data_IF_040630712346
#
_entry.id   IF_040630712346
#
_cell.length_a   1.000
_cell.length_b   1.000
_cell.length_c   1.000
_cell.angle_alpha   90.00
_cell.angle_beta   90.00
_cell.angle_gamma   90.00
#
_symmetry.space_group_name_H-M   'P 1'
#
loop_
_entity.id
_entity.type
_entity.pdbx_description
1 polymer ?
#
# COMPACT_ATOMS: atom_id res chain seq x y z
N UNK A 1 16.17 -17.93 31.59
CA UNK A 1 14.38 -17.99 31.80
C UNK A 1 13.58 -17.88 30.29
N UNK A 2 13.15 -18.72 29.94
CA UNK A 2 12.15 -18.95 28.41
C UNK A 2 11.54 -18.16 28.86
N UNK A 3 11.41 -17.06 27.46
CA UNK A 3 9.85 -16.42 27.59
C UNK A 3 8.90 -16.93 27.30
N UNK A 4 7.75 -17.03 27.99
CA UNK A 4 6.32 -17.61 27.26
C UNK A 4 5.99 -17.33 25.87
N UNK A 5 6.12 -16.26 25.60
CA UNK A 5 5.82 -15.60 24.20
C UNK A 5 6.18 -15.79 23.30
N UNK A 6 8.00 -16.27 23.03
CA UNK A 6 8.85 -16.97 22.89
C UNK A 6 8.50 -18.38 21.90
N UNK A 7 8.51 -19.23 23.87
CA UNK A 7 8.33 -20.18 23.42
C UNK A 7 6.45 -21.01 22.85
N UNK A 8 6.13 -19.75 22.80
CA UNK A 8 4.79 -20.03 21.78
C UNK A 8 5.00 -20.24 20.35
N UNK A 9 6.33 -19.73 19.61
CA UNK A 9 6.39 -20.11 18.59
C UNK A 9 5.45 -19.03 17.21
N UNK A 10 4.79 -19.26 16.29
CA UNK A 10 4.31 -18.47 15.58
C UNK A 10 3.16 -17.97 16.08
N UNK A 11 2.53 -18.60 17.24
CA UNK A 11 1.39 -17.68 18.02
C UNK A 11 2.21 -16.43 18.87
N UNK A 12 3.60 -16.52 19.21
CA UNK A 12 3.98 -15.43 19.31
C UNK A 12 4.21 -14.69 18.95
N UNK A 13 4.44 -14.54 17.85
CA UNK A 13 4.84 -14.11 16.43
C UNK A 13 3.92 -13.08 16.16
N UNK A 14 2.76 -13.61 16.01
CA UNK A 14 1.47 -13.20 15.65
C UNK A 14 0.88 -12.11 16.28
N UNK A 15 1.19 -12.74 18.14
CA UNK A 15 0.36 -11.43 18.61
C UNK A 15 1.05 -10.45 19.50
N UNK A 16 3.08 -10.57 18.95
CA UNK A 16 3.58 -9.76 18.81
C UNK A 16 3.56 -8.75 17.74
N UNK A 17 3.36 -9.07 16.16
CA UNK A 17 2.86 -8.19 15.78
C UNK A 17 1.70 -7.56 15.86
N UNK A 18 0.60 -7.46 16.45
CA UNK A 18 -0.71 -7.45 16.55
C UNK A 18 -0.78 -6.72 18.09
N UNK A 19 0.80 -6.29 18.82
CA UNK A 19 0.65 -5.60 19.77
C UNK A 19 1.19 -4.28 19.29
N UNK A 20 2.20 -4.37 18.37
CA UNK A 20 2.91 -3.48 17.59
C UNK A 20 1.88 -2.47 17.16
N UNK A 21 0.84 -3.70 16.20
CA UNK A 21 0.05 -2.64 15.46
C UNK A 21 -1.37 -1.72 16.34
N UNK A 22 -1.23 -2.37 17.42
CA UNK A 22 -1.80 -1.52 18.59
C UNK A 22 -3.81 -2.40 18.64
N UNK A 23 -3.51 -3.25 17.73
CA UNK A 23 -4.67 -4.30 17.32
C UNK A 23 -5.55 -5.54 19.19
N UNK A 24 -4.08 -4.85 19.90
CA UNK A 24 -4.46 -6.06 20.99
C UNK A 24 -3.54 -5.01 22.34
N UNK A 25 -4.08 -5.70 23.28
CA UNK A 25 -3.09 -4.52 24.68
C UNK A 25 -2.44 -5.60 24.87
N UNK A 26 -1.08 -5.40 26.36
CA UNK A 26 -0.75 -5.72 26.74
C UNK A 26 -1.10 -6.43 28.24
N UNK A 27 -2.71 -5.87 28.39
CA UNK A 27 -3.01 -7.13 29.10
C UNK A 27 -3.68 -8.46 28.63
N UNK A 28 -4.41 -8.30 27.49
CA UNK A 28 -5.03 -9.49 26.73
C UNK A 28 -3.58 -10.66 26.13
N UNK A 29 -2.72 -9.83 26.57
CA UNK A 29 -1.13 -10.93 25.99
C UNK A 29 -0.37 -11.12 27.25
N UNK A 30 -0.95 -10.43 28.43
CA UNK A 30 -0.43 -11.30 29.38
C UNK A 30 -1.48 -12.33 30.00
N UNK A 31 -2.57 -12.39 29.98
CA UNK A 31 -3.96 -13.50 29.86
C UNK A 31 -3.56 -14.53 29.01
N UNK A 32 -3.30 -14.08 27.67
CA UNK A 32 -3.22 -15.16 26.55
C UNK A 32 -1.81 -16.34 27.03
N UNK A 33 -0.73 -15.87 27.18
CA UNK A 33 0.57 -16.10 27.74
C UNK A 33 0.72 -16.66 29.28
N UNK A 34 -0.12 -16.39 29.80
CA UNK A 34 0.18 -16.55 31.54
C UNK A 34 1.52 -15.72 32.03
N UNK A 35 1.48 -14.79 31.86
CA UNK A 35 2.89 -13.71 31.93
C UNK A 35 2.67 -12.25 32.09
N UNK A 36 3.37 -11.92 33.11
CA UNK A 36 2.88 -10.76 33.58
C UNK A 36 3.06 -9.60 32.77
N UNK A 37 2.06 -8.45 32.57
CA UNK A 37 2.56 -7.38 31.70
C UNK A 37 3.76 -6.52 31.43
N UNK A 38 4.50 -6.92 32.24
CA UNK A 38 5.64 -6.03 32.57
C UNK A 38 6.86 -7.52 31.75
N UNK A 39 6.45 -8.90 31.79
CA UNK A 39 7.01 -9.67 31.01
C UNK A 39 6.37 -9.46 29.58
N UNK A 40 5.29 -9.06 29.01
CA UNK A 40 4.84 -8.69 27.83
C UNK A 40 5.67 -7.61 27.21
N UNK A 41 5.94 -6.84 28.21
CA UNK A 41 6.54 -5.24 27.76
C UNK A 41 7.89 -5.71 27.21
N UNK A 42 8.71 -6.67 27.90
CA UNK A 42 10.00 -7.18 27.84
C UNK A 42 10.32 -7.40 26.71
N UNK A 43 9.12 -8.84 26.24
CA UNK A 43 9.36 -9.76 25.33
C UNK A 43 9.28 -8.07 23.91
N UNK A 44 8.32 -7.47 23.64
CA UNK A 44 7.91 -6.74 22.74
C UNK A 44 9.66 -5.74 22.59
N UNK A 45 10.11 -4.91 23.53
CA UNK A 45 11.11 -4.39 23.79
C UNK A 45 12.60 -5.30 23.77
N UNK A 46 12.32 -6.23 24.41
CA UNK A 46 13.91 -6.66 24.18
C UNK A 46 13.94 -8.31 23.61
N UNK A 47 13.04 -8.39 22.86
CA UNK A 47 12.83 -9.98 22.47
C UNK A 47 13.09 -9.77 20.42
N UNK A 48 14.11 -9.53 19.92
CA UNK A 48 13.68 -9.48 18.63
C UNK A 48 13.07 -10.26 17.39
N UNK A 49 12.08 -9.97 16.94
CA UNK A 49 11.50 -10.14 15.74
C UNK A 49 12.27 -11.16 14.90
N UNK A 50 11.82 -12.12 14.41
CA UNK A 50 12.55 -12.68 13.30
C UNK A 50 12.66 -11.91 11.97
N UNK A 51 14.31 -11.54 11.56
CA UNK A 51 14.42 -10.68 10.53
C UNK A 51 13.54 -10.38 9.93
N UNK A 52 12.90 -11.43 9.06
CA UNK A 52 11.90 -11.65 7.77
C UNK A 52 10.69 -10.33 8.34
N UNK A 53 9.94 -10.72 9.93
CA UNK A 53 9.01 -10.43 10.44
C UNK A 53 9.58 -8.81 10.14
N UNK A 54 10.72 -8.39 10.94
CA UNK A 54 11.16 -7.08 10.61
C UNK A 54 11.11 -6.46 9.77
N UNK A 55 11.49 -7.26 8.62
CA UNK A 55 11.71 -6.34 6.96
C UNK A 55 10.24 -6.51 6.30
N UNK A 56 9.47 -7.28 7.01
CA UNK A 56 7.69 -7.16 6.69
C UNK A 56 7.18 -6.08 7.07
N UNK A 57 6.96 -6.06 8.36
CA UNK A 57 6.78 -4.75 9.36
C UNK A 57 7.30 -3.33 8.75
N UNK A 58 8.31 -3.04 8.39
CA UNK A 58 8.94 -1.71 7.36
C UNK A 58 8.44 -2.11 6.34
N UNK A 59 8.48 -2.66 4.89
CA UNK A 59 7.59 -2.41 4.19
C UNK A 59 5.90 -2.46 4.37
N UNK A 60 5.41 -3.07 5.44
CA UNK A 60 3.63 -2.61 5.98
C UNK A 60 3.95 -1.04 6.20
N UNK A 61 4.91 -0.74 7.00
CA UNK A 61 4.82 0.60 7.07
C UNK A 61 4.94 1.85 6.36
N UNK A 62 6.28 1.14 5.00
CA UNK A 62 6.58 2.34 4.05
C UNK A 62 5.29 2.48 3.08
N UNK A 63 4.94 1.32 2.96
CA UNK A 63 3.73 1.15 2.02
C UNK A 63 2.40 1.95 2.07
N UNK A 64 2.09 1.65 3.91
CA UNK A 64 1.18 2.70 4.15
C UNK A 64 1.33 4.08 4.06
N UNK A 65 2.58 5.03 4.46
CA UNK A 65 3.30 6.23 4.22
C UNK A 65 3.08 6.86 2.75
N UNK A 66 3.52 5.84 1.82
CA UNK A 66 3.33 5.94 0.16
C UNK A 66 1.93 6.43 0.12
N UNK A 67 0.92 5.34 0.40
CA UNK A 67 -0.13 5.91 0.33
C UNK A 67 -1.36 6.61 0.73
N UNK A 68 -0.69 7.16 2.42
CA UNK A 68 -1.58 8.23 2.77
C UNK A 68 -0.98 9.84 1.52
N UNK A 69 0.52 9.72 1.44
CA UNK A 69 0.88 10.87 1.14
C UNK A 69 0.23 10.80 -0.72
N UNK A 70 0.01 9.63 -0.86
CA UNK A 70 -0.55 9.72 -2.07
C UNK A 70 -2.38 10.16 -2.48
N UNK A 71 -3.06 9.50 -1.37
CA UNK A 71 -3.85 10.24 -1.38
C UNK A 71 -4.18 11.65 -1.03
N UNK A 72 -3.17 12.00 0.00
CA UNK A 72 -2.93 13.59 -0.15
C UNK A 72 -2.65 14.56 -1.92
N UNK A 73 -2.18 14.32 -2.30
CA UNK A 73 -1.49 14.83 -3.25
C UNK A 73 -2.71 14.48 -4.60
N UNK A 74 -3.46 13.75 -4.47
CA UNK A 74 -4.65 13.11 -5.49
C UNK A 74 -5.71 13.89 -4.76
N UNK A 75 -5.95 14.18 -3.93
CA UNK A 75 -6.94 15.06 -3.07
C UNK A 75 -6.85 16.36 -3.78
N UNK A 76 -5.29 16.87 -3.49
CA UNK A 76 -4.99 18.20 -4.18
C UNK A 76 -5.22 18.26 -5.67
N UNK A 77 -4.97 17.16 -6.46
CA UNK A 77 -4.99 17.44 -8.04
C UNK A 77 -6.48 17.28 -8.11
N UNK A 78 -7.17 16.74 -7.56
CA UNK A 78 -8.66 16.84 -7.65
C UNK A 78 -9.57 18.46 -7.65
N UNK A 79 -8.97 18.72 -6.52
CA UNK A 79 -9.34 20.05 -5.86
C UNK A 79 -8.93 21.34 -6.97
N UNK A 80 -7.29 20.90 -7.82
CA UNK A 80 -7.34 21.76 -8.07
C UNK A 80 -7.68 22.24 -9.85
N UNK A 81 -8.26 23.15 -10.05
CA UNK A 81 -8.87 23.45 -11.59
C UNK A 81 -7.93 23.46 -12.59
N UNK A 82 -6.21 23.41 -12.08
CA UNK A 82 -5.20 23.19 -13.29
C UNK A 82 -4.19 22.92 -12.60
N UNK A 83 -4.16 21.62 -12.78
CA UNK A 83 -2.86 20.81 -12.16
C UNK A 83 -1.75 21.00 -12.38
N UNK A 84 -0.99 20.90 -11.43
CA UNK A 84 0.49 21.20 -12.07
C UNK A 84 1.52 20.15 -12.22
N UNK A 85 1.73 20.42 -13.35
CA UNK A 85 2.92 18.99 -13.48
C UNK A 85 3.88 18.81 -12.83
N UNK A 86 4.27 19.30 -12.16
CA UNK A 86 5.33 19.09 -11.25
C UNK A 86 4.24 17.92 -10.41
N UNK A 87 3.24 18.55 -9.52
CA UNK A 87 2.63 17.31 -8.64
C UNK A 87 2.15 15.87 -9.15
N UNK A 88 1.79 16.49 -10.68
CA UNK A 88 1.51 14.87 -11.68
C UNK A 88 2.27 13.81 -11.57
N UNK A 89 3.98 14.41 -11.94
CA UNK A 89 5.06 13.70 -11.76
C UNK A 89 5.44 13.00 -10.11
N UNK A 90 5.23 14.37 -9.36
CA UNK A 90 5.04 13.47 -7.89
C UNK A 90 4.46 12.17 -7.95
N UNK A 91 2.71 12.33 -7.67
CA UNK A 91 1.83 11.22 -7.87
C UNK A 91 2.36 9.96 -8.88
N UNK A 92 2.73 9.67 -9.75
CA UNK A 92 3.56 9.79 -11.02
C UNK A 92 4.22 8.43 -9.93
N UNK A 93 5.55 9.50 -9.43
CA UNK A 93 6.69 8.49 -8.88
C UNK A 93 6.38 7.69 -7.64
N UNK A 94 5.39 8.16 -6.84
CA UNK A 94 4.67 7.75 -5.72
C UNK A 94 4.09 7.13 -5.89
N UNK A 95 3.60 6.43 -6.86
CA UNK A 95 2.56 5.55 -7.60
C UNK A 95 3.47 3.94 -7.87
N UNK A 96 4.33 4.62 -9.07
CA UNK A 96 5.61 3.66 -8.75
C UNK A 96 5.91 2.89 -7.99
N UNK A 97 6.64 3.80 -6.65
CA UNK A 97 7.04 3.54 -5.48
C UNK A 97 6.23 2.37 -4.29
N UNK A 98 4.85 2.80 -4.55
CA UNK A 98 3.86 2.14 -3.99
C UNK A 98 3.86 0.58 -4.80
N UNK A 99 3.68 0.37 -5.96
CA UNK A 99 3.75 -0.58 -6.87
C UNK A 99 5.23 -1.83 -6.34
N UNK A 100 5.97 -1.17 -6.07
CA UNK A 100 7.65 -2.13 -5.64
C UNK A 100 7.20 -2.34 -4.50
N UNK A 101 7.06 -1.80 -3.78
CA UNK A 101 6.35 -2.32 -2.16
C UNK A 101 5.69 -3.01 -1.97
N UNK A 102 4.65 -2.87 -3.23
CA UNK A 102 3.56 -3.80 -3.09
C UNK A 102 3.87 -5.50 -3.42
N UNK A 103 5.40 -5.45 -4.76
CA UNK A 103 5.50 -6.94 -5.15
C UNK A 103 6.28 -7.25 -3.84
N UNK A 104 7.22 -6.48 -3.35
CA UNK A 104 7.60 -6.85 -2.24
C UNK A 104 7.05 -7.34 -0.81
N UNK A 105 6.20 -7.14 -0.73
CA UNK A 105 5.18 -7.05 0.40
C UNK A 105 4.52 -8.56 -0.45
N UNK A 106 4.14 -8.85 -1.49
CA UNK A 106 3.36 -10.33 -1.81
C UNK A 106 4.76 -11.15 -2.63
N UNK A 107 5.77 -11.09 -2.59
CA UNK A 107 6.76 -11.95 -2.30
C UNK A 107 7.03 -12.41 -1.35
N UNK A 108 6.95 -11.79 -0.01
CA UNK A 108 7.38 -11.67 1.51
C UNK A 108 6.50 -12.83 1.89
N UNK A 109 4.65 -12.49 1.98
CA UNK A 109 3.40 -13.13 1.52
C UNK A 109 3.54 -14.77 1.25
N UNK A 110 4.56 -15.35 0.50
CA UNK A 110 4.58 -16.11 -0.48
C UNK A 110 3.81 -16.25 -1.45
N UNK A 111 2.94 -15.00 -1.56
CA UNK A 111 1.44 -15.50 -2.78
C UNK A 111 1.82 -14.34 -3.54
N UNK A 112 2.03 -14.81 -4.61
CA UNK A 112 1.24 -14.54 -6.31
C UNK A 112 2.21 -15.62 -7.27
N UNK A 113 1.41 -15.96 -8.33
CA UNK A 113 1.78 -16.02 -9.72
C UNK A 113 1.98 -14.29 -10.03
N UNK A 114 3.17 -14.45 -10.72
CA UNK A 114 3.89 -13.14 -11.44
C UNK A 114 2.02 -12.48 -12.13
N UNK A 115 1.41 -11.48 -11.61
CA UNK A 115 0.48 -10.95 -12.38
C UNK A 115 1.34 -10.46 -13.73
N UNK A 116 0.80 -10.90 -14.69
CA UNK A 116 1.11 -11.23 -16.49
C UNK A 116 0.16 -9.64 -16.50
N UNK A 117 0.98 -8.75 -16.33
CA UNK A 117 0.45 -7.35 -16.46
C UNK A 117 0.91 -7.40 -17.91
N UNK A 118 0.15 -7.03 -18.90
CA UNK A 118 0.37 -6.70 -20.10
C UNK A 118 0.34 -5.44 -19.93
N UNK A 119 1.39 -4.41 -20.18
CA UNK A 119 1.38 -2.86 -20.12
C UNK A 119 1.32 -2.49 -21.91
N UNK A 120 -0.61 -2.35 -21.83
CA UNK A 120 -0.69 -1.74 -22.88
C UNK A 120 -0.13 -0.16 -23.23
N UNK A 121 0.60 -0.21 -23.90
CA UNK A 121 0.88 1.07 -24.49
C UNK A 121 0.44 1.65 -25.47
N UNK A 122 -0.95 2.55 -24.89
CA UNK A 122 -1.83 3.24 -25.77
C UNK A 122 -1.04 4.15 -26.40
N UNK A 123 -0.48 4.19 -27.61
CA UNK A 123 0.31 5.49 -28.02
C UNK A 123 -0.81 6.52 -28.69
N UNK A 124 -2.30 6.25 -28.91
CA UNK A 124 -3.08 7.47 -29.19
C UNK A 124 -4.41 6.92 -28.16
N UNK A 125 -4.17 7.27 -26.70
CA UNK A 125 -5.31 7.79 -25.89
C UNK A 125 -6.88 8.81 -26.56
N UNK A 126 -6.63 9.30 -27.28
CA UNK A 126 -7.54 9.82 -27.76
C UNK A 126 -8.37 8.89 -28.79
N UNK A 127 -8.03 8.36 -29.54
CA UNK A 127 -9.36 6.87 -30.22
C UNK A 127 -9.71 6.23 -29.42
N UNK A 128 -9.03 5.64 -28.13
CA UNK A 128 -9.49 4.87 -27.16
C UNK A 128 -10.59 5.35 -26.21
N UNK A 129 -10.23 6.19 -25.97
CA UNK A 129 -11.16 7.21 -25.37
C UNK A 129 -12.57 7.91 -26.17
N UNK A 130 -12.06 8.15 -27.51
CA UNK A 130 -13.57 8.21 -28.56
C UNK A 130 -14.00 6.99 -28.40
N UNK A 131 -13.56 5.71 -29.00
CA UNK A 131 -14.24 4.56 -28.39
C UNK A 131 -15.19 3.80 -27.93
N UNK A 132 -14.53 4.18 -26.80
CA UNK A 132 -15.79 4.18 -25.60
C UNK A 132 -16.94 4.87 -25.21
N UNK A 133 -17.27 6.07 -26.31
CA UNK A 133 -17.97 6.89 -25.88
C UNK A 133 -19.89 6.33 -26.66
N UNK A 134 -20.48 6.81 -26.32
CA UNK A 134 -21.59 6.61 -26.81
C UNK A 134 -21.73 7.22 -28.15
N UNK A 135 -22.85 7.02 -29.14
CA UNK A 135 -22.39 7.76 -30.86
C UNK A 135 -22.70 9.24 -30.39
N UNK A 136 -23.77 9.27 -29.03
CA UNK A 136 -23.92 10.93 -29.30
C UNK A 136 -22.91 12.10 -28.55
N UNK A 137 -22.38 11.43 -27.45
CA UNK A 137 -20.95 11.67 -27.25
C UNK A 137 -19.76 11.93 -28.11
N UNK A 138 -19.42 11.03 -29.11
CA UNK A 138 -18.85 10.40 -30.06
C UNK A 138 -18.63 11.49 -31.08
N UNK A 139 -19.99 12.22 -31.59
CA UNK A 139 -20.04 13.09 -32.23
C UNK A 139 -20.01 14.69 -31.86
N UNK A 140 -20.11 14.47 -30.51
CA UNK A 140 -19.60 16.05 -30.15
C UNK A 140 -18.24 16.15 -29.90
N UNK A 141 -17.43 15.72 -29.59
CA UNK A 141 -16.00 15.14 -29.33
C UNK A 141 -15.44 15.79 -30.65
N UNK A 142 -15.90 14.74 -31.60
CA UNK A 142 -15.20 14.49 -33.05
C UNK A 142 -15.53 16.37 -33.58
N UNK A 143 -16.55 16.75 -33.46
CA UNK A 143 -16.92 18.26 -33.72
C UNK A 143 -16.50 19.18 -33.60
N UNK A 144 -15.82 19.28 -32.13
CA UNK A 144 -14.86 19.92 -31.34
C UNK A 144 -13.69 19.64 -31.75
N UNK A 145 -12.93 18.52 -32.33
CA UNK A 145 -11.96 18.66 -32.83
C UNK A 145 -11.65 18.83 -34.08
N UNK A 146 -12.53 19.04 -34.87
CA UNK A 146 -12.61 19.66 -36.14
C UNK A 146 -12.80 20.96 -36.21
N UNK A 147 -13.13 21.81 -34.92
CA UNK A 147 -13.04 22.92 -34.87
C UNK A 147 -12.09 23.86 -34.65
N UNK A 148 -11.03 23.01 -34.01
CA UNK A 148 -9.87 23.51 -33.22
C UNK A 148 -8.63 23.16 -34.41
N UNK A 149 -9.34 22.94 -35.55
CA UNK A 149 -7.94 22.77 -36.38
C UNK A 149 -8.00 23.49 -37.98
N UNK A 150 -8.67 24.95 -37.49
CA UNK A 150 -8.54 26.51 -38.12
C UNK A 150 -7.38 27.45 -37.47
#
# INVERSE_FOLDING_TARGET
MQCPICTAGELGATWTRDLLDGKRTLAEAAERFSCSIDQVWRHVTEHELPEAEKLQMDVRSKLWKCIRIAEDWLAELILTERPNSRTVRQVVSLLAEIRKLLVVSAEMEGSLPVPDVQIVQINNVMQTVVGELCPVCQAKVLKALEVGHE
#
